data_IF_025694042724
#
_entry.id   IF_025694042724
#
_cell.length_a   1.000
_cell.length_b   1.000
_cell.length_c   1.000
_cell.angle_alpha   90.00
_cell.angle_beta   90.00
_cell.angle_gamma   90.00
#
_symmetry.space_group_name_H-M   'P 1'
#
loop_
_entity.id
_entity.type
_entity.pdbx_description
1 polymer ?
#
# COMPACT_ATOMS: atom_id res chain seq x y z
N UNK A 1 -45.70 -12.77 6.70
CA UNK A 1 -45.43 -11.99 6.18
C UNK A 1 -46.06 -10.80 6.55
N UNK A 2 -45.86 -9.46 6.65
CA UNK A 2 -46.39 -8.69 7.44
C UNK A 2 -47.48 -7.44 6.52
N UNK A 3 -48.01 -7.14 7.14
CA UNK A 3 -49.39 -6.52 6.21
C UNK A 3 -49.27 -4.98 6.84
N UNK A 4 -49.53 -4.56 5.23
CA UNK A 4 -50.17 -2.95 5.17
C UNK A 4 -50.43 -2.16 6.39
N UNK A 5 -50.17 -0.93 7.08
CA UNK A 5 -50.94 -0.37 8.03
C UNK A 5 -52.59 0.31 6.95
N UNK A 6 -51.95 1.19 5.67
CA UNK A 6 -52.56 1.80 5.53
C UNK A 6 -53.82 0.73 4.47
N UNK A 7 -53.69 -0.43 3.89
CA UNK A 7 -53.76 -0.71 2.78
C UNK A 7 -54.40 -2.34 2.90
N UNK A 8 -54.19 -2.88 4.42
CA UNK A 8 -54.09 -4.40 4.61
C UNK A 8 -53.92 -5.46 3.79
N UNK A 9 -53.19 -5.28 2.78
CA UNK A 9 -52.49 -5.94 1.68
C UNK A 9 -51.19 -6.54 2.00
N UNK A 10 -50.95 -7.83 2.00
CA UNK A 10 -49.60 -8.68 2.43
C UNK A 10 -48.39 -7.60 1.40
N UNK A 11 -47.73 -7.49 2.22
CA UNK A 11 -46.53 -6.74 1.65
C UNK A 11 -45.04 -7.60 1.58
N UNK A 12 -44.11 -7.59 1.23
CA UNK A 12 -42.83 -8.37 1.44
C UNK A 12 -42.00 -7.16 2.83
N UNK A 13 -40.68 -7.79 3.33
CA UNK A 13 -40.35 -6.98 4.48
C UNK A 13 -39.09 -6.39 3.77
N UNK A 14 -38.97 -6.17 2.40
CA UNK A 14 -38.45 -5.49 1.71
C UNK A 14 -39.05 -3.71 1.60
N UNK A 15 -40.27 -3.99 1.83
CA UNK A 15 -40.75 -2.55 0.82
C UNK A 15 -41.50 -1.64 2.84
N UNK A 16 -40.38 -1.67 3.49
CA UNK A 16 -40.52 -0.57 4.89
C UNK A 16 -40.42 0.41 4.43
N UNK A 17 -40.43 1.02 3.67
CA UNK A 17 -40.23 2.50 3.65
C UNK A 17 -41.63 3.19 2.96
N UNK A 18 -42.20 2.50 1.59
CA UNK A 18 -43.49 2.85 0.89
C UNK A 18 -43.91 1.83 0.39
N UNK A 19 -45.53 1.73 1.00
CA UNK A 19 -46.30 0.99 0.30
C UNK A 19 -46.15 0.90 -1.25
N UNK A 20 -46.08 -0.32 -2.11
CA UNK A 20 -46.31 -0.29 -3.44
C UNK A 20 -47.40 -0.32 -3.92
N UNK A 21 -48.74 -0.54 -3.13
CA UNK A 21 -50.24 -0.39 -3.51
C UNK A 21 -50.71 0.55 -2.81
N UNK A 22 -50.60 1.51 -2.27
CA UNK A 22 -51.41 2.62 -1.16
C UNK A 22 -50.06 3.85 -1.14
N UNK A 23 -48.71 3.53 -1.03
CA UNK A 23 -48.24 4.67 -0.95
C UNK A 23 -48.43 5.25 0.62
N UNK A 24 -48.76 4.37 1.25
CA UNK A 24 -48.38 4.96 2.66
C UNK A 24 -47.16 4.50 3.15
N UNK A 25 -46.04 5.68 3.94
CA UNK A 25 -45.16 5.68 4.26
C UNK A 25 -44.95 4.54 5.56
N UNK A 26 -43.80 3.84 6.10
CA UNK A 26 -43.73 3.10 6.63
C UNK A 26 -44.60 2.11 7.21
N UNK A 27 -45.36 1.26 5.86
CA UNK A 27 -45.96 0.59 6.39
C UNK A 27 -46.06 -0.55 7.31
N UNK A 28 -45.18 -0.79 8.62
CA UNK A 28 -44.62 -1.98 8.83
C UNK A 28 -44.19 -1.18 10.31
N UNK A 29 -44.93 -0.87 11.03
CA UNK A 29 -45.01 -1.00 12.69
C UNK A 29 -43.72 -1.85 12.98
N UNK A 30 -42.72 -0.51 13.47
CA UNK A 30 -41.74 -1.52 14.25
C UNK A 30 -40.61 -1.84 13.58
N UNK A 31 -40.25 -1.62 12.36
CA UNK A 31 -38.96 -1.99 11.29
C UNK A 31 -38.72 -0.35 11.45
N UNK A 32 -37.61 -0.31 11.90
CA UNK A 32 -36.61 0.98 11.72
C UNK A 32 -35.79 0.46 10.79
N UNK A 33 -35.62 1.13 9.87
CA UNK A 33 -34.30 0.94 9.07
C UNK A 33 -33.04 1.58 9.48
N UNK A 34 -32.39 0.02 10.46
CA UNK A 34 -31.16 0.25 10.34
C UNK A 34 -30.47 -0.18 9.38
N UNK A 35 -30.10 0.03 8.39
CA UNK A 35 -28.86 0.22 7.58
C UNK A 35 -27.67 -0.18 8.27
N UNK A 36 -27.85 -2.30 8.37
CA UNK A 36 -26.36 -2.48 9.05
C UNK A 36 -25.61 -2.55 7.89
N UNK A 37 -24.61 -1.67 8.26
CA UNK A 37 -23.37 -1.61 7.74
C UNK A 37 -22.51 -3.64 7.32
N UNK A 38 -23.25 -3.93 6.55
CA UNK A 38 -23.00 -5.21 6.71
C UNK A 38 -21.23 -5.46 6.32
N UNK A 39 -20.53 -4.76 5.69
CA UNK A 39 -18.78 -4.78 5.94
C UNK A 39 -18.53 -5.17 7.53
N UNK A 40 -19.19 -4.63 8.15
CA UNK A 40 -18.70 -4.83 9.86
C UNK A 40 -19.05 -6.20 10.07
N UNK A 41 -19.80 -6.68 9.56
CA UNK A 41 -20.26 -8.35 9.60
C UNK A 41 -19.21 -9.10 8.77
N UNK A 42 -18.86 -8.89 8.01
CA UNK A 42 -18.27 -9.79 7.21
C UNK A 42 -16.92 -9.53 8.15
N UNK A 43 -15.97 -8.38 8.62
CA UNK A 43 -14.78 -8.68 9.08
C UNK A 43 -14.35 -9.30 10.31
N UNK A 44 -15.76 -10.25 10.76
CA UNK A 44 -15.47 -11.07 11.24
C UNK A 44 -15.29 -12.44 11.10
N UNK A 45 -15.63 -12.65 9.90
CA UNK A 45 -15.57 -14.12 9.15
C UNK A 45 -14.11 -14.69 8.86
N UNK A 46 -13.00 -15.03 9.77
CA UNK A 46 -12.73 -16.00 9.55
C UNK A 46 -10.95 -16.38 8.79
N UNK A 47 -11.21 -14.82 8.49
CA UNK A 47 -9.38 -14.45 8.13
C UNK A 47 -8.43 -13.98 9.21
N UNK A 48 -7.66 -15.12 9.86
CA UNK A 48 -6.74 -15.01 11.06
C UNK A 48 -5.95 -13.54 10.61
N UNK A 49 -6.09 -12.89 11.57
CA UNK A 49 -5.71 -10.92 11.03
C UNK A 49 -3.93 -10.85 10.92
N UNK A 50 -3.39 -12.64 10.76
CA UNK A 50 -1.93 -12.57 10.31
C UNK A 50 -2.43 -12.86 9.02
N UNK A 51 -3.15 -12.88 8.61
CA UNK A 51 -3.01 -12.88 6.69
C UNK A 51 -3.91 -11.60 6.72
N UNK A 52 -4.36 -10.21 6.98
CA UNK A 52 -4.69 -8.96 6.65
C UNK A 52 -3.60 -8.66 6.24
N UNK A 53 -3.22 -8.25 4.90
CA UNK A 53 -2.37 -7.62 3.67
C UNK A 53 -2.03 -6.42 4.42
N UNK A 54 -0.74 -6.33 4.49
CA UNK A 54 -0.22 -4.69 5.72
C UNK A 54 -0.18 -3.58 4.25
N UNK A 55 -1.42 -2.94 4.53
CA UNK A 55 -1.34 -1.55 4.09
C UNK A 55 0.52 -0.89 3.61
N UNK A 56 1.09 -1.32 2.96
CA UNK A 56 2.33 -0.31 2.90
C UNK A 56 1.73 1.10 2.20
N UNK A 57 3.08 2.07 3.33
CA UNK A 57 2.80 3.52 2.70
C UNK A 57 3.61 3.77 2.17
N UNK A 58 3.42 4.71 1.18
CA UNK A 58 4.11 5.54 0.11
C UNK A 58 5.07 6.43 0.74
N UNK A 59 4.85 7.01 1.87
CA UNK A 59 5.71 7.86 2.46
C UNK A 59 6.80 7.19 3.31
N UNK A 60 6.59 5.62 3.87
CA UNK A 60 7.89 5.37 4.56
C UNK A 60 8.62 4.21 3.53
N UNK A 61 7.93 3.80 2.32
CA UNK A 61 8.58 3.68 1.21
C UNK A 61 9.63 4.68 0.71
N UNK A 62 9.45 5.76 0.26
CA UNK A 62 10.17 7.17 0.17
C UNK A 62 11.21 6.88 1.22
N UNK A 63 11.09 7.40 2.35
CA UNK A 63 11.81 7.67 3.53
C UNK A 63 13.18 6.55 3.97
N UNK A 64 12.83 5.06 3.67
CA UNK A 64 13.44 3.93 3.63
C UNK A 64 14.22 3.64 2.28
N UNK A 65 14.16 4.11 1.18
CA UNK A 65 14.63 4.68 0.14
C UNK A 65 15.47 5.43 0.19
N UNK A 66 15.43 6.77 0.23
CA UNK A 66 16.25 8.01 0.75
C UNK A 66 17.16 7.79 1.74
N UNK A 67 16.80 7.17 2.85
CA UNK A 67 17.77 6.99 4.01
C UNK A 67 18.85 5.64 3.45
N UNK A 68 18.06 4.46 3.67
CA UNK A 68 18.94 3.00 3.57
C UNK A 68 18.53 2.39 2.40
N UNK A 69 18.46 3.37 1.30
CA UNK A 69 18.41 3.08 -0.42
C UNK A 69 19.59 2.27 -0.80
N UNK A 70 20.84 2.00 0.02
CA UNK A 70 21.71 1.59 -0.52
C UNK A 70 22.08 0.14 0.19
N UNK A 71 21.17 -0.40 1.07
CA UNK A 71 21.18 -1.57 1.83
C UNK A 71 19.74 -1.93 1.43
N UNK A 72 19.13 -1.93 0.18
CA UNK A 72 17.83 -2.29 -0.60
C UNK A 72 16.50 -2.45 0.93
N UNK A 73 16.70 -1.58 1.65
CA UNK A 73 15.55 -2.12 2.80
C UNK A 73 14.13 -1.78 2.14
N UNK A 74 14.42 -0.65 1.20
CA UNK A 74 13.09 -0.35 0.71
C UNK A 74 12.56 -1.40 -0.21
N UNK A 75 13.12 -1.91 -1.07
CA UNK A 75 12.14 -2.83 -1.76
C UNK A 75 12.31 -4.11 -0.86
N UNK A 76 12.71 -4.36 0.25
CA UNK A 76 12.07 -5.57 1.11
C UNK A 76 10.72 -5.04 1.93
N UNK A 77 11.16 -3.81 1.80
CA UNK A 77 9.27 -3.45 2.68
C UNK A 77 8.85 -3.53 1.44
N UNK A 78 9.04 -3.25 0.07
CA UNK A 78 7.56 -3.34 -1.02
C UNK A 78 7.94 -5.34 -1.63
N UNK A 79 8.46 -5.79 -0.51
CA UNK A 79 8.35 -7.35 -0.69
C UNK A 79 8.64 -7.74 -2.39
N UNK A 80 9.88 -7.05 -3.07
CA UNK A 80 10.51 -7.43 -4.09
C UNK A 80 12.07 -7.96 -3.47
N UNK A 81 12.34 -8.62 -3.15
CA UNK A 81 13.35 -9.46 -2.71
C UNK A 81 14.48 -9.45 -3.27
N UNK A 82 14.31 -10.08 -4.79
CA UNK A 82 15.43 -9.79 -6.12
C UNK A 82 15.85 -8.47 -6.56
N UNK A 83 14.45 -7.03 -6.00
CA UNK A 83 15.30 -6.25 -6.62
C UNK A 83 16.41 -5.43 -4.91
N UNK A 84 15.73 -5.98 -4.05
CA UNK A 84 16.47 -5.49 -2.75
C UNK A 84 18.13 -6.38 -3.09
N UNK A 85 18.47 -7.67 -3.53
CA UNK A 85 19.12 -7.82 -3.82
C UNK A 85 19.91 -7.26 -5.18
N UNK A 86 19.43 -7.18 -5.92
CA UNK A 86 19.87 -5.95 -6.85
C UNK A 86 20.64 -4.53 -6.42
N UNK A 87 20.02 -4.22 -5.83
CA UNK A 87 20.52 -2.69 -5.07
C UNK A 87 21.46 -2.84 -4.42
N UNK A 88 21.85 -3.89 -3.45
CA UNK A 88 22.71 -4.32 -2.65
C UNK A 88 24.01 -4.49 -3.46
N UNK A 89 23.51 -5.29 -4.75
CA UNK A 89 24.76 -5.97 -5.42
C UNK A 89 25.28 -4.72 -6.10
N UNK A 90 24.60 -3.52 -7.07
CA UNK A 90 24.78 -2.75 -7.37
C UNK A 90 25.66 -1.48 -6.32
N UNK A 91 25.37 -0.94 -5.48
CA UNK A 91 25.61 -0.38 -4.25
C UNK A 91 27.29 -1.01 -3.71
N UNK A 92 27.89 -2.38 -4.25
CA UNK A 92 28.72 -3.34 -3.65
C UNK A 92 29.36 -2.81 -4.98
N UNK A 93 29.05 -3.17 -6.15
CA UNK A 93 30.16 -2.78 -6.98
C UNK A 93 30.68 -1.55 -7.81
N UNK A 94 29.65 -0.81 -7.54
CA UNK A 94 29.63 0.99 -7.56
C UNK A 94 30.81 1.58 -6.61
N UNK A 95 30.51 1.30 -5.20
CA UNK A 95 31.17 1.87 -4.36
C UNK A 95 32.17 0.87 -3.80
N UNK A 96 32.49 -0.58 -4.07
CA UNK A 96 33.69 -1.46 -3.73
C UNK A 96 34.12 -1.25 -5.39
N UNK A 97 33.57 -1.22 -6.39
CA UNK A 97 34.56 -1.39 -7.52
C UNK A 97 34.94 -0.66 -7.85
N UNK A 98 34.06 0.92 -8.26
CA UNK A 98 34.24 2.10 -8.35
C UNK A 98 35.31 2.67 -7.76
N UNK A 99 35.10 2.37 -6.40
CA UNK A 99 35.98 3.20 -5.50
C UNK A 99 36.73 3.16 -5.60
N UNK A 100 37.61 1.49 -6.13
CA UNK A 100 38.89 0.90 -5.81
C UNK A 100 39.31 1.29 -6.80
N UNK A 101 39.36 1.55 -8.18
CA UNK A 101 39.49 1.34 -9.14
C UNK A 101 39.97 3.41 -9.41
N UNK A 102 39.26 3.86 -8.58
CA UNK A 102 39.49 5.25 -8.55
C UNK A 102 40.22 5.61 -7.57
N UNK A 103 40.87 4.65 -6.20
CA UNK A 103 41.68 4.79 -5.47
C UNK A 103 43.12 4.31 -5.83
N UNK A 104 43.49 3.41 -6.62
CA UNK A 104 44.61 3.10 -7.39
C UNK A 104 44.79 3.61 -8.96
N UNK A 105 43.87 4.23 -9.38
CA UNK A 105 44.06 4.36 -11.10
C UNK A 105 44.33 5.99 -11.09
N UNK A 106 43.21 6.84 -10.17
CA UNK A 106 43.19 8.20 -10.30
C UNK A 106 43.40 8.85 -9.36
N UNK A 107 42.94 8.47 -7.73
CA UNK A 107 43.65 9.57 -6.51
C UNK A 107 43.90 8.53 -5.42
N UNK A 108 45.29 7.88 -6.04
CA UNK A 108 45.83 7.14 -5.03
C UNK A 108 46.37 7.76 -3.57
N UNK A 109 45.77 6.81 -2.46
CA UNK A 109 45.83 6.97 -1.08
C UNK A 109 44.93 8.22 -0.70
N UNK A 110 44.16 8.53 -1.46
CA UNK A 110 42.87 9.43 -1.01
C UNK A 110 41.32 8.67 -1.23
N UNK A 111 41.48 9.13 0.52
CA UNK A 111 39.83 8.87 0.85
C UNK A 111 38.42 9.29 -0.11
N UNK A 112 38.48 10.39 -1.06
CA UNK A 112 38.02 11.10 -1.91
C UNK A 112 37.33 9.98 -3.26
N UNK A 113 38.30 9.51 -3.21
CA UNK A 113 38.40 7.95 -4.24
C UNK A 113 36.88 7.05 -4.03
N UNK A 114 36.38 6.81 -2.21
CA UNK A 114 35.57 6.74 -1.87
C UNK A 114 34.21 6.97 -2.15
N UNK A 115 34.43 8.39 -1.57
CA UNK A 115 33.48 9.64 -1.15
C UNK A 115 32.38 9.70 -2.73
N UNK A 116 33.26 10.05 -3.57
CA UNK A 116 32.34 10.04 -4.83
C UNK A 116 31.38 8.84 -5.44
N UNK A 117 31.73 8.07 -5.86
CA UNK A 117 30.91 6.68 -5.74
C UNK A 117 29.79 6.46 -4.81
N UNK A 118 30.29 7.42 -3.33
CA UNK A 118 28.49 7.02 -2.30
C UNK A 118 27.78 8.46 -2.39
N UNK A 119 28.63 9.29 -2.61
CA UNK A 119 27.59 10.52 -3.50
C UNK A 119 27.28 10.53 -4.80
N UNK A 120 27.82 9.84 -5.49
CA UNK A 120 26.87 9.60 -6.89
C UNK A 120 25.67 8.60 -6.52
N UNK A 121 25.88 7.61 -4.99
CA UNK A 121 24.73 6.39 -5.02
C UNK A 121 23.87 7.06 -4.54
N UNK A 122 24.12 8.29 -3.26
CA UNK A 122 22.98 8.83 -2.72
C UNK A 122 21.94 9.46 -3.23
N UNK A 123 22.65 10.58 -4.36
CA UNK A 123 21.50 11.19 -5.40
C UNK A 123 21.27 10.27 -6.31
N UNK A 124 21.44 9.29 -6.95
CA UNK A 124 20.89 7.81 -7.59
C UNK A 124 19.45 7.50 -6.97
N UNK A 125 19.70 7.17 -5.53
CA UNK A 125 18.51 7.01 -4.57
C UNK A 125 17.70 7.66 -4.25
N UNK A 126 18.16 9.13 -4.39
CA UNK A 126 17.28 9.95 -4.19
C UNK A 126 16.12 10.46 -5.39
N UNK A 127 16.58 10.20 -6.68
CA UNK A 127 15.78 10.20 -7.78
C UNK A 127 14.99 9.14 -7.58
N UNK A 128 15.40 7.77 -7.32
CA UNK A 128 14.45 6.83 -7.56
C UNK A 128 13.40 6.78 -6.21
N UNK A 129 13.85 7.49 -5.32
CA UNK A 129 12.99 8.01 -4.08
C UNK A 129 11.62 9.25 -4.97
N UNK A 130 11.98 9.60 -5.15
CA UNK A 130 11.35 10.97 -5.78
C UNK A 130 10.35 9.92 -6.82
N UNK A 131 10.86 9.10 -8.14
CA UNK A 131 9.95 8.42 -8.53
C UNK A 131 8.75 7.22 -7.59
N UNK A 132 9.23 7.12 -6.86
CA UNK A 132 8.28 6.19 -5.84
C UNK A 132 7.13 7.32 -5.39
N UNK A 133 7.27 8.37 -5.09
CA UNK A 133 6.69 9.28 -4.93
C UNK A 133 5.38 9.83 -5.95
N UNK A 134 5.84 9.98 -7.06
CA UNK A 134 5.31 10.30 -8.13
C UNK A 134 4.75 9.08 -8.85
N UNK A 135 4.80 7.74 -8.89
CA UNK A 135 4.18 6.97 -9.17
C UNK A 135 2.66 6.90 -9.08
N UNK A 136 1.50 6.78 -9.34
CA UNK A 136 0.35 7.00 -9.04
C UNK A 136 -0.16 5.59 -8.48
N UNK A 137 0.76 4.40 -9.31
CA UNK A 137 0.06 2.96 -9.58
C UNK A 137 1.35 2.04 -9.45
N UNK A 138 1.74 2.43 -8.02
CA UNK A 138 2.73 1.40 -7.45
C UNK A 138 2.32 0.70 -6.95
N UNK A 139 2.63 -1.13 -7.59
CA UNK A 139 1.99 -1.85 -6.72
C UNK A 139 3.02 -2.73 -5.81
N UNK A 140 2.69 -3.11 -4.91
CA UNK A 140 3.61 -4.23 -3.74
C UNK A 140 3.86 -5.21 -4.37
N UNK A 141 5.38 -6.38 -3.88
CA UNK A 141 5.27 -7.68 -4.94
C UNK A 141 4.06 -8.47 -4.87
N UNK A 142 2.95 -8.17 -4.32
CA UNK A 142 1.90 -8.88 -3.77
C UNK A 142 0.53 -8.56 -5.07
N UNK A 143 0.89 -7.39 -5.47
CA UNK A 143 -0.12 -6.77 -6.34
C UNK A 143 -0.52 -5.62 -5.83
N UNK A 144 -0.97 -5.36 -4.62
CA UNK A 144 -2.26 -4.59 -3.89
C UNK A 144 -1.27 -2.98 -4.64
N UNK A 145 -2.42 -2.06 -4.48
CA UNK A 145 -1.68 -0.89 -4.53
C UNK A 145 -0.68 -0.39 -3.18
N UNK A 146 0.58 0.90 -3.24
CA UNK A 146 0.44 1.61 -2.01
C UNK A 146 -0.24 2.53 -1.86
N UNK A 147 -0.72 2.92 -0.63
CA UNK A 147 -1.06 4.35 -0.36
C UNK A 147 -0.35 5.36 0.38
#
# INVERSE_FOLDING_TARGET
MPNCRGCHRKIERLDKDICPFCGTPNPIPGSQSLTVDITGVISGAGVPKDELPRACSRKRAFTLCALFGFLGIHAFYVKKPKQALFFILFSLCLIGGVGSLLFFFVLPGSIWAFLIPVFVQIMFQMIFAFHYLTSEDLKDGVGELMH
#
